data_IF_952190146650
#
_entry.id   IF_952190146650
#
_cell.length_a   1.000
_cell.length_b   1.000
_cell.length_c   1.000
_cell.angle_alpha   90.00
_cell.angle_beta   90.00
_cell.angle_gamma   90.00
#
_symmetry.space_group_name_H-M   'P 1'
#
loop_
_entity.id
_entity.type
_entity.pdbx_description
1 polymer ?
#
# COMPACT_ATOMS: atom_id res chain seq x y z
N UNK A 1 3.46 7.68 -10.67
CA UNK A 1 2.88 9.01 -10.53
C UNK A 1 3.62 9.67 -9.88
N UNK A 2 4.19 10.82 -10.66
CA UNK A 2 5.42 11.93 -10.04
C UNK A 2 4.34 13.07 -9.92
N UNK A 3 4.20 13.85 -8.80
CA UNK A 3 3.78 15.16 -8.35
C UNK A 3 4.68 16.30 -8.10
N UNK A 4 4.39 17.28 -7.61
CA UNK A 4 5.13 18.37 -7.10
C UNK A 4 5.92 17.83 -5.91
N UNK A 5 5.35 17.75 -4.83
CA UNK A 5 5.54 17.60 -3.49
C UNK A 5 5.56 15.89 -3.27
N UNK A 6 5.51 14.77 -4.23
CA UNK A 6 5.04 13.68 -3.17
C UNK A 6 5.24 12.80 -4.79
N UNK A 7 5.62 11.20 -4.62
CA UNK A 7 5.55 10.56 -5.69
C UNK A 7 4.40 8.78 -5.57
N UNK A 8 3.68 8.69 -6.15
CA UNK A 8 2.98 7.22 -5.84
C UNK A 8 3.31 6.78 -6.75
N UNK A 9 3.88 5.05 -6.39
CA UNK A 9 3.57 3.80 -7.35
C UNK A 9 2.44 3.22 -7.10
N UNK A 10 1.78 3.00 -8.52
CA UNK A 10 0.56 1.87 -7.98
C UNK A 10 1.27 0.42 -8.44
N UNK A 11 0.83 -0.50 -7.86
CA UNK A 11 1.88 -1.59 -8.26
C UNK A 11 0.68 -2.89 -7.84
N UNK A 12 0.27 -4.45 -8.88
CA UNK A 12 -0.15 -5.50 -8.22
C UNK A 12 1.45 -6.43 -7.89
N UNK A 13 2.10 -6.89 -7.20
CA UNK A 13 2.91 -7.78 -7.12
C UNK A 13 2.53 -8.88 -7.10
N UNK A 14 3.32 -10.10 -7.46
CA UNK A 14 3.16 -11.18 -7.99
C UNK A 14 2.30 -12.23 -6.56
N UNK A 15 1.34 -13.29 -6.71
CA UNK A 15 1.49 -14.19 -5.77
C UNK A 15 2.29 -14.96 -5.23
N UNK A 16 3.31 -15.22 -6.36
CA UNK A 16 4.67 -15.77 -5.91
C UNK A 16 5.16 -15.86 -4.78
N UNK A 17 5.13 -16.66 -3.32
CA UNK A 17 6.33 -16.32 -2.53
C UNK A 17 7.36 -15.89 -2.87
N UNK A 18 8.05 -14.98 -2.22
CA UNK A 18 9.26 -14.30 -2.62
C UNK A 18 9.09 -13.33 -3.43
N UNK A 19 8.69 -13.84 -4.88
CA UNK A 19 8.78 -12.69 -6.00
C UNK A 19 8.16 -11.42 -5.24
N UNK A 20 6.98 -11.59 -4.71
CA UNK A 20 6.40 -10.06 -4.13
C UNK A 20 7.69 -9.12 -3.41
N UNK A 21 8.01 -10.20 -2.46
CA UNK A 21 9.08 -9.45 -1.64
C UNK A 21 10.15 -8.78 -2.50
N UNK A 22 10.62 -9.61 -3.21
CA UNK A 22 12.21 -8.80 -4.02
C UNK A 22 11.14 -7.52 -5.24
N UNK A 23 10.23 -8.02 -5.74
CA UNK A 23 9.64 -6.81 -6.24
C UNK A 23 9.54 -5.79 -5.41
N UNK A 24 9.04 -5.97 -4.02
CA UNK A 24 8.44 -4.91 -3.24
C UNK A 24 9.72 -3.74 -2.80
N UNK A 25 10.75 -4.70 -2.74
CA UNK A 25 12.10 -4.17 -2.74
C UNK A 25 12.66 -3.47 -3.79
N UNK A 26 12.32 -3.90 -5.23
CA UNK A 26 12.75 -3.23 -6.12
C UNK A 26 12.00 -1.51 -6.21
N UNK A 27 10.78 -1.82 -5.96
CA UNK A 27 9.60 -0.70 -6.25
C UNK A 27 10.55 0.87 -5.15
N UNK A 28 10.57 -0.02 -3.87
CA UNK A 28 10.94 0.27 -2.36
C UNK A 28 12.23 1.67 -3.11
N UNK A 29 12.85 0.54 -3.39
CA UNK A 29 14.88 1.10 -4.07
C UNK A 29 14.36 2.01 -5.28
N UNK A 30 13.45 2.21 -6.05
CA UNK A 30 13.28 2.74 -7.06
C UNK A 30 13.12 4.37 -6.69
N UNK A 31 12.00 4.25 -5.79
CA UNK A 31 11.19 5.80 -4.98
C UNK A 31 11.97 5.92 -4.41
N UNK A 32 12.70 5.61 -3.69
CA UNK A 32 13.78 6.69 -2.91
C UNK A 32 15.10 7.74 -3.55
N UNK A 33 15.21 7.28 -4.71
CA UNK A 33 15.76 8.08 -5.82
C UNK A 33 14.77 9.36 -6.32
N UNK A 34 13.88 9.31 -5.57
CA UNK A 34 13.12 10.87 -6.03
C UNK A 34 13.16 11.44 -4.12
N UNK A 35 13.88 12.69 -4.41
CA UNK A 35 14.12 13.59 -3.39
C UNK A 35 12.77 13.90 -2.98
N UNK A 36 11.51 13.20 -2.59
CA UNK A 36 10.21 13.72 -2.00
C UNK A 36 9.99 12.31 -1.37
N UNK A 37 8.44 12.45 -0.39
CA UNK A 37 7.76 12.08 0.21
C UNK A 37 7.38 10.83 -0.84
N UNK A 38 6.99 9.68 -0.64
CA UNK A 38 6.82 8.16 -1.15
C UNK A 38 6.04 7.55 -0.83
N UNK A 39 5.16 6.77 -1.88
CA UNK A 39 4.41 6.06 -1.39
C UNK A 39 3.83 4.98 -2.42
N UNK A 40 3.72 3.66 -2.11
CA UNK A 40 3.24 2.46 -2.80
C UNK A 40 1.89 2.25 -2.46
N UNK A 41 0.79 1.88 -3.41
CA UNK A 41 -0.49 1.40 -3.45
C UNK A 41 -1.11 0.72 -4.17
N UNK A 42 -1.66 -0.10 -3.72
CA UNK A 42 -2.19 -1.67 -4.14
C UNK A 42 -2.00 -3.02 -4.33
N UNK A 43 -2.18 -4.00 -4.36
CA UNK A 43 -2.21 -5.45 -4.02
C UNK A 43 -0.64 -5.48 -4.41
N UNK A 44 -0.38 -5.96 -2.48
CA UNK A 44 0.97 -6.55 -2.57
C UNK A 44 1.02 -7.68 -2.67
N UNK A 45 0.19 -8.72 -2.45
CA UNK A 45 -0.11 -9.73 -2.25
C UNK A 45 0.99 -10.35 -1.15
N UNK A 46 1.04 -9.45 -0.15
CA UNK A 46 1.93 -10.07 1.26
C UNK A 46 1.00 -9.90 2.46
N UNK A 47 0.52 -10.80 3.06
CA UNK A 47 0.27 -11.23 4.49
C UNK A 47 0.91 -9.78 5.25
N UNK A 48 -0.31 -9.01 6.51
CA UNK A 48 0.50 -8.07 6.99
C UNK A 48 1.77 -8.36 7.60
N UNK A 49 1.52 -9.94 8.68
CA UNK A 49 2.85 -10.62 9.32
C UNK A 49 4.14 -10.70 8.35
N UNK A 50 4.02 -10.77 7.15
CA UNK A 50 4.74 -11.19 6.11
C UNK A 50 5.53 -9.71 5.76
N UNK A 51 4.52 -8.80 5.29
CA UNK A 51 4.65 -7.24 4.95
C UNK A 51 5.68 -6.63 5.99
N UNK A 52 5.48 -6.73 6.95
CA UNK A 52 5.93 -6.08 8.83
C UNK A 52 7.59 -6.54 8.59
N UNK A 53 8.14 -8.15 8.40
CA UNK A 53 9.15 -8.72 8.35
C UNK A 53 10.09 -8.16 7.35
N UNK A 54 9.11 -7.51 5.83
CA UNK A 54 10.28 -7.46 4.33
C UNK A 54 10.38 -5.99 4.35
N UNK A 55 9.70 -5.12 4.81
CA UNK A 55 9.96 -4.20 4.67
C UNK A 55 9.77 -3.07 5.98
N UNK A 56 10.75 -2.01 5.64
CA UNK A 56 10.85 -0.43 6.84
C UNK A 56 9.59 0.41 6.50
N UNK A 57 9.28 0.08 4.95
CA UNK A 57 8.28 0.85 4.94
C UNK A 57 6.59 0.68 5.30
N UNK A 58 5.94 1.60 5.90
CA UNK A 58 4.38 1.85 6.65
C UNK A 58 3.64 1.74 6.33
N UNK A 59 2.45 0.74 7.04
CA UNK A 59 1.01 0.80 6.60
C UNK A 59 0.21 1.78 7.17
N UNK A 60 -0.21 2.96 6.13
CA UNK A 60 -1.33 3.33 6.72
C UNK A 60 -2.88 3.77 6.84
N UNK A 61 -2.76 1.76 6.47
CA UNK A 61 -3.99 1.17 6.52
C UNK A 61 -4.02 -0.02 7.64
N UNK A 62 -5.10 -0.56 7.91
CA UNK A 62 -4.81 -2.08 8.84
C UNK A 62 -6.42 -3.13 8.26
N UNK A 63 -7.74 -2.45 7.09
CA UNK A 63 -8.41 -3.09 6.70
C UNK A 63 -7.93 -4.10 5.83
N UNK A 64 -9.06 -5.23 6.69
CA UNK A 64 -8.35 -6.50 5.47
C UNK A 64 -9.59 -5.87 4.25
N UNK A 65 -9.01 -6.63 3.21
CA UNK A 65 -9.52 -6.71 1.79
C UNK A 65 -9.76 -7.62 0.73
N UNK A 66 -9.86 -8.91 1.42
CA UNK A 66 -9.60 -10.12 1.11
C UNK A 66 -10.39 -11.56 1.47
N UNK A 67 -10.97 -11.77 1.13
CA UNK A 67 -11.82 -11.76 0.01
C UNK A 67 -13.16 -10.63 0.82
N UNK A 68 -13.43 -10.79 -0.36
CA UNK A 68 -14.46 -9.21 0.03
C UNK A 68 -16.32 -9.65 0.44
N UNK A 69 -16.12 -10.99 0.53
CA UNK A 69 -17.09 -11.47 1.15
C UNK A 69 -17.56 -12.53 2.24
N UNK A 70 -16.24 -12.34 3.04
CA UNK A 70 -15.67 -12.11 4.55
C UNK A 70 -14.22 -12.23 4.60
N UNK A 71 -13.67 -10.98 4.39
CA UNK A 71 -12.41 -10.09 4.43
C UNK A 71 -11.68 -10.66 5.84
N UNK A 72 -10.54 -11.63 5.37
CA UNK A 72 -9.77 -12.04 6.28
C UNK A 72 -8.56 -11.09 6.27
N UNK A 73 -7.83 -11.15 5.25
CA UNK A 73 -6.62 -11.00 5.06
C UNK A 73 -6.53 -9.78 4.20
N UNK A 74 -5.60 -8.39 5.06
CA UNK A 74 -5.02 -7.62 3.91
C UNK A 74 -4.16 -7.86 2.94
N UNK A 75 -4.47 -7.43 1.56
CA UNK A 75 -3.38 -7.67 0.55
C UNK A 75 -3.04 -6.56 -0.38
N UNK A 76 -3.91 -5.42 -0.18
CA UNK A 76 -4.08 -4.10 -0.62
C UNK A 76 -3.26 -3.22 0.50
N UNK A 77 -2.31 -2.11 -0.24
CA UNK A 77 -2.09 -1.60 0.80
C UNK A 77 -2.10 0.46 -0.13
N UNK A 78 -1.83 0.80 1.47
CA UNK A 78 -0.90 2.55 1.08
C UNK A 78 0.03 2.04 1.99
N UNK A 79 1.21 1.88 1.12
CA UNK A 79 2.89 1.88 2.21
C UNK A 79 3.65 3.46 1.85
N UNK A 80 3.81 3.70 2.92
CA UNK A 80 5.24 5.22 2.69
C UNK A 80 6.29 5.01 4.06
N UNK A 81 7.34 5.51 2.94
CA UNK A 81 8.56 5.29 3.93
C UNK A 81 8.94 6.58 5.10
N UNK A 82 8.13 7.69 4.94
CA UNK A 82 8.19 8.63 6.18
C UNK A 82 6.81 9.20 6.28
N UNK A 83 5.82 8.47 7.58
CA UNK A 83 4.85 8.76 7.83
C UNK A 83 4.84 10.00 8.42
N UNK A 84 5.69 10.79 8.90
CA UNK A 84 5.25 11.90 9.11
C UNK A 84 5.11 12.97 8.03
N UNK A 85 5.77 12.88 6.57
CA UNK A 85 5.03 13.74 5.73
C UNK A 85 3.99 13.72 5.44
N UNK A 86 3.17 12.51 5.43
CA UNK A 86 1.92 12.36 5.65
C UNK A 86 1.86 12.62 6.40
N UNK A 87 0.23 13.95 6.34
CA UNK A 87 -0.60 14.57 8.04
C UNK A 87 -1.35 13.42 8.59
N UNK A 88 -2.33 14.21 8.70
CA UNK A 88 -3.62 13.49 9.70
C UNK A 88 -4.15 12.47 8.48
N UNK A 89 -4.24 11.20 8.81
CA UNK A 89 -4.44 10.08 8.12
C UNK A 89 -5.70 9.47 7.93
N UNK A 90 -6.91 9.37 7.82
CA UNK A 90 -8.36 9.44 7.91
C UNK A 90 -8.73 8.20 6.90
N UNK A 91 -8.50 6.45 7.26
CA UNK A 91 -9.06 5.47 6.62
C UNK A 91 -10.78 5.96 6.23
N UNK A 92 -11.21 5.68 5.16
CA UNK A 92 -12.51 6.00 4.67
C UNK A 92 -13.50 4.39 4.56
N UNK A 93 -14.92 4.63 5.43
CA UNK A 93 -15.35 2.96 4.90
C UNK A 93 -15.25 3.10 3.35
N UNK A 94 -15.12 2.15 2.76
CA UNK A 94 -15.14 1.29 1.74
C UNK A 94 -16.19 1.35 1.66
N UNK A 95 -16.92 2.08 0.13
CA UNK A 95 -18.11 0.52 -0.67
C UNK A 95 -17.74 -0.82 -0.90
N UNK A 96 -18.56 -1.58 -0.93
CA UNK A 96 -18.54 -2.93 -1.25
C UNK A 96 -19.02 -2.83 -2.85
N UNK A 97 -18.22 -3.48 -3.71
CA UNK A 97 -18.04 -3.47 -5.33
C UNK A 97 -18.40 -4.41 -5.69
N UNK A 98 -19.26 -5.04 -6.93
CA UNK A 98 -19.97 -6.38 -7.52
C UNK A 98 -18.63 -6.51 -8.28
N UNK A 99 -17.60 -6.13 -8.59
CA UNK A 99 -16.80 -5.83 -10.19
C UNK A 99 -15.31 -6.57 -9.49
N UNK A 100 -15.29 -6.67 -8.28
CA UNK A 100 -13.99 -7.35 -7.62
C UNK A 100 -13.70 -8.36 -6.18
N UNK A 101 -13.65 -9.64 -6.20
CA UNK A 101 -13.14 -10.25 -5.54
C UNK A 101 -12.68 -9.26 -4.05
N UNK A 102 -11.83 -8.11 -3.96
CA UNK A 102 -10.78 -7.57 -3.24
C UNK A 102 -12.07 -6.51 -2.95
N UNK A 103 -12.35 -5.74 -1.30
CA UNK A 103 -12.55 -4.45 -1.01
C UNK A 103 -11.81 -3.00 -1.43
N UNK A 104 -12.12 -2.01 -2.13
CA UNK A 104 -11.16 -1.23 -1.97
C UNK A 104 -10.70 -0.56 -0.30
N UNK A 105 -9.55 0.06 -0.30
CA UNK A 105 -9.32 0.94 0.17
C UNK A 105 -9.17 2.77 -0.27
N UNK A 106 -10.38 3.38 0.60
CA UNK A 106 -10.15 4.49 0.78
C UNK A 106 -9.40 5.56 1.93
N UNK A 107 -8.34 5.96 1.06
CA UNK A 107 -7.27 6.97 2.03
C UNK A 107 -7.50 8.39 2.24
N UNK A 108 -7.79 8.98 2.88
CA UNK A 108 -7.53 10.78 2.77
C UNK A 108 -6.45 11.06 4.07
N UNK A 109 -5.58 11.96 2.89
CA UNK A 109 -4.91 12.59 3.88
C UNK A 109 -4.35 13.70 3.55
N UNK A 110 -3.45 14.43 4.31
CA UNK A 110 -2.99 15.72 4.29
C UNK A 110 -1.30 15.26 3.32
N UNK A 111 -0.43 15.85 2.76
CA UNK A 111 0.77 15.96 2.60
C UNK A 111 0.95 17.03 3.62
N UNK A 112 2.29 17.60 4.28
CA UNK A 112 2.62 18.28 4.84
C UNK A 112 3.46 19.06 4.36
#
# INVERSE_FOLDING_TARGET
MEFENFVIASTHLSFIPGFNIAQLHKVSKWLRQFDKPAMIAGDLNLPPAILHKSTRWTSLTRSKTYPKWGPRTQLDYFLVDEPSAWGTINELPAPSLTISDHLPLLLDCGIA
#
